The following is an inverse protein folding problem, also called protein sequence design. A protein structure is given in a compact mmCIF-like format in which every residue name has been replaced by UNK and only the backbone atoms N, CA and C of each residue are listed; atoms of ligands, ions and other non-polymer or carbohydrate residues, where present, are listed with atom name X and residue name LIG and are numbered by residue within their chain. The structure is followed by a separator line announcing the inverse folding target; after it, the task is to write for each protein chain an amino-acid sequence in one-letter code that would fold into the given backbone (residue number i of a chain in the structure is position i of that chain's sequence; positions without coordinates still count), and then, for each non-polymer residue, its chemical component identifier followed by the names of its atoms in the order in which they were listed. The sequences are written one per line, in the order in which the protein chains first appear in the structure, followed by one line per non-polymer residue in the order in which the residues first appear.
data_IF_207197972116
#
_entry.id   IF_207197972116
#
_cell.length_a   1.000
_cell.length_b   1.000
_cell.length_c   1.000
_cell.angle_alpha   90.00
_cell.angle_beta   90.00
_cell.angle_gamma   90.00
#
_symmetry.space_group_name_H-M   'P 1'
#
loop_
_entity.id
_entity.type
_entity.pdbx_description
1 polymer ?
#
# COMPACT_ATOMS: atom_id res chain seq x y z
N UNK A 1 37.04 30.89 24.26
CA UNK A 1 35.58 30.34 25.25
C UNK A 1 34.03 30.37 23.92
N UNK A 2 34.25 30.09 22.89
CA UNK A 2 32.93 30.23 21.95
C UNK A 2 32.26 29.54 22.39
N UNK A 3 30.81 30.59 22.93
CA UNK A 3 29.41 30.48 23.31
C UNK A 3 28.86 29.79 22.09
N UNK A 4 28.47 28.37 22.25
CA UNK A 4 28.11 28.08 20.93
C UNK A 4 26.28 28.64 21.26
N UNK A 5 25.98 28.90 20.17
CA UNK A 5 24.54 29.85 19.81
C UNK A 5 23.62 27.97 19.14
N UNK A 6 22.95 27.56 20.84
CA UNK A 6 21.60 26.74 20.79
C UNK A 6 20.40 27.89 20.01
N UNK A 7 20.15 27.27 19.20
CA UNK A 7 19.34 28.20 18.65
C UNK A 7 18.79 27.93 17.12
N UNK A 8 18.52 26.74 16.39
CA UNK A 8 18.29 26.05 14.95
C UNK A 8 17.07 24.90 15.99
N UNK A 9 15.94 25.06 15.45
CA UNK A 9 14.89 24.09 15.40
C UNK A 9 14.26 24.30 16.88
N UNK A 10 13.85 25.34 18.00
CA UNK A 10 12.76 25.39 18.70
C UNK A 10 11.69 25.50 18.26
N UNK A 11 11.16 25.80 16.65
CA UNK A 11 10.00 26.31 16.64
C UNK A 11 9.29 25.04 15.20
N UNK A 12 8.21 24.51 15.74
CA UNK A 12 7.84 23.17 14.97
C UNK A 12 6.56 23.16 15.62
N UNK A 13 5.79 22.77 14.31
CA UNK A 13 4.34 22.25 13.79
C UNK A 13 4.03 21.34 13.63
N UNK A 14 3.70 20.09 14.76
CA UNK A 14 3.62 18.84 14.22
C UNK A 14 1.49 18.56 14.16
N UNK A 15 0.74 18.16 13.15
CA UNK A 15 -0.35 18.16 13.18
C UNK A 15 -0.48 16.97 13.58
N UNK A 16 -1.73 16.55 14.37
CA UNK A 16 -2.26 15.09 14.90
C UNK A 16 -3.76 14.91 14.90
N UNK A 17 -3.90 14.50 13.50
CA UNK A 17 -5.59 14.51 12.90
C UNK A 17 -6.32 13.54 13.40
N UNK A 18 -5.52 12.57 14.18
CA UNK A 18 -5.99 11.02 14.99
C UNK A 18 -6.63 11.09 15.73
N UNK A 19 -6.18 12.54 16.75
CA UNK A 19 -6.36 13.01 18.05
C UNK A 19 -7.44 13.93 18.23
N UNK A 20 -7.48 14.80 17.10
CA UNK A 20 -8.27 16.02 16.50
C UNK A 20 -10.01 15.73 16.31
N UNK A 21 -10.44 16.36 17.21
CA UNK A 21 -12.44 16.34 16.90
C UNK A 21 -12.53 17.22 15.97
N UNK A 22 -13.90 17.44 15.45
CA UNK A 22 -14.78 17.72 14.50
C UNK A 22 -14.62 19.30 15.13
N UNK A 23 -15.17 19.86 16.29
CA UNK A 23 -15.07 20.88 16.94
C UNK A 23 -13.31 21.45 17.07
N UNK A 24 -12.37 20.62 17.78
CA UNK A 24 -10.90 21.07 17.60
C UNK A 24 -10.15 21.70 15.78
N UNK A 25 -10.98 21.40 14.86
CA UNK A 25 -10.71 22.01 13.50
C UNK A 25 -11.88 23.12 13.29
N UNK A 26 -12.81 23.41 13.87
CA UNK A 26 -13.11 24.72 13.97
C UNK A 26 -12.60 26.18 14.25
N UNK A 27 -12.55 25.34 15.65
CA UNK A 27 -11.36 25.82 16.41
C UNK A 27 -10.24 26.53 16.05
N UNK A 28 -9.71 25.85 15.51
CA UNK A 28 -8.29 26.45 14.19
C UNK A 28 -8.73 27.08 13.70
N UNK A 29 -9.73 27.63 13.14
CA UNK A 29 -10.06 28.84 12.16
C UNK A 29 -10.34 30.04 12.99
N UNK A 30 -11.01 29.60 14.17
CA UNK A 30 -11.55 30.86 14.62
C UNK A 30 -10.43 31.86 15.76
N UNK A 31 -10.02 30.67 16.11
CA UNK A 31 -9.05 30.83 17.17
C UNK A 31 -7.43 30.40 16.70
N UNK A 32 -6.55 32.01 17.17
CA UNK A 32 -4.71 32.07 16.66
C UNK A 32 -3.85 31.34 17.35
N UNK A 33 -5.00 30.96 18.56
CA UNK A 33 -3.88 30.19 19.30
C UNK A 33 -3.57 28.75 19.40
N UNK A 34 -2.49 28.49 18.91
CA UNK A 34 -1.62 27.06 18.29
C UNK A 34 -1.91 25.57 19.61
N UNK A 35 -1.66 26.04 20.73
CA UNK A 35 -1.26 25.80 21.75
C UNK A 35 -2.54 25.27 22.52
N UNK A 36 -3.53 26.05 22.23
CA UNK A 36 -4.56 25.41 23.24
C UNK A 36 -5.22 24.24 22.25
N UNK A 37 -5.11 23.77 20.54
CA UNK A 37 -5.85 23.17 20.14
C UNK A 37 -4.99 21.54 20.00
N UNK A 38 -5.69 20.79 20.45
CA UNK A 38 -5.30 18.95 20.36
C UNK A 38 -5.07 18.52 18.67
N UNK A 39 -5.35 19.54 17.89
CA UNK A 39 -4.74 19.16 16.65
C UNK A 39 -3.55 19.48 16.06
N UNK A 40 -2.68 20.32 16.92
CA UNK A 40 -1.30 20.65 16.63
C UNK A 40 -0.40 20.67 17.94
N UNK A 41 0.63 19.82 17.83
CA UNK A 41 1.80 20.17 19.10
C UNK A 41 2.75 21.18 18.60
N UNK A 42 2.51 21.92 18.93
CA UNK A 42 3.55 23.60 18.97
C UNK A 42 3.85 24.12 20.70
N UNK A 43 4.93 24.30 20.83
CA UNK A 43 5.62 24.65 21.69
C UNK A 43 5.03 26.55 22.87
N UNK A 44 4.93 26.65 23.60
CA UNK A 44 4.17 27.52 24.33
C UNK A 44 4.55 29.09 23.99
N UNK A 45 3.51 29.84 23.42
CA UNK A 45 3.63 30.94 22.77
C UNK A 45 3.64 30.77 20.89
N UNK A 46 3.45 29.86 20.46
CA UNK A 46 3.55 30.15 18.89
C UNK A 46 2.53 29.87 18.45
N UNK A 47 1.85 31.46 18.50
CA UNK A 47 0.76 31.91 17.84
C UNK A 47 0.76 32.68 16.38
N UNK A 48 0.44 32.24 16.04
CA UNK A 48 0.13 32.61 13.64
C UNK A 48 -0.29 33.85 13.81
N UNK A 49 -0.04 35.03 13.34
CA UNK A 49 -1.20 36.02 13.00
C UNK A 49 -1.77 36.16 11.40
N UNK A 50 -1.26 35.48 10.86
CA UNK A 50 -1.04 35.11 9.34
C UNK A 50 -2.39 34.06 9.43
N UNK A 51 -3.85 35.13 8.71
CA UNK A 51 -5.26 34.54 8.19
C UNK A 51 -4.91 33.45 7.20
N UNK A 52 -3.70 33.73 6.37
CA UNK A 52 -3.20 32.47 5.28
C UNK A 52 -2.81 31.45 5.66
N UNK A 53 -1.62 31.13 6.86
CA UNK A 53 -1.18 30.34 7.19
C UNK A 53 -2.13 29.35 8.20
N UNK A 54 -2.55 30.23 8.88
CA UNK A 54 -3.91 29.42 9.70
C UNK A 54 -4.73 28.48 8.46
N UNK A 55 -5.31 29.35 7.24
CA UNK A 55 -6.23 28.59 6.39
C UNK A 55 -5.90 27.04 6.14
N UNK A 56 -4.22 26.94 5.77
CA UNK A 56 -3.49 26.35 4.89
C UNK A 56 -2.95 24.99 6.00
N UNK A 57 -3.24 24.93 7.39
CA UNK A 57 -2.93 24.47 8.52
C UNK A 57 -4.25 23.68 8.49
N UNK A 58 -5.27 24.80 8.36
CA UNK A 58 -6.66 23.82 8.62
C UNK A 58 -7.03 23.38 7.32
N UNK A 59 -7.06 23.62 5.77
CA UNK A 59 -7.30 23.00 4.66
C UNK A 59 -6.37 21.44 4.76
N UNK A 60 -4.72 21.67 5.47
CA UNK A 60 -4.18 20.21 5.46
C UNK A 60 -4.46 19.35 6.76
N UNK A 61 -4.72 19.66 7.32
CA UNK A 61 -5.70 18.64 8.91
C UNK A 61 -6.99 18.30 7.86
N UNK A 62 -7.32 18.95 7.60
CA UNK A 62 -8.87 18.64 6.97
C UNK A 62 -8.44 17.41 6.13
N UNK A 63 -7.66 17.62 5.45
CA UNK A 63 -7.04 17.00 3.95
C UNK A 63 -6.62 15.36 4.95
N UNK A 64 -5.72 15.14 5.59
CA UNK A 64 -5.07 14.03 6.59
C UNK A 64 -6.26 13.55 7.15
N UNK A 65 -7.29 14.06 7.70
CA UNK A 65 -8.54 13.26 8.35
C UNK A 65 -9.45 13.02 7.48
N UNK A 66 -9.63 13.31 6.20
CA UNK A 66 -10.49 13.26 5.43
C UNK A 66 -9.36 11.81 4.65
N UNK A 67 -8.20 11.65 4.43
CA UNK A 67 -7.29 10.62 4.17
C UNK A 67 -8.00 9.19 4.85
N UNK A 68 -7.73 9.77 6.43
CA UNK A 68 -8.17 8.94 7.84
C UNK A 68 -9.35 8.00 7.62
N UNK A 69 -10.46 8.86 7.36
CA UNK A 69 -11.66 8.07 7.59
C UNK A 69 -12.10 8.03 6.19
N UNK A 70 -11.59 7.73 5.23
CA UNK A 70 -11.21 7.06 3.88
C UNK A 70 -10.41 5.75 3.59
N UNK A 71 -9.84 5.91 4.72
CA UNK A 71 -8.71 4.67 4.54
C UNK A 71 -9.46 3.45 4.87
N UNK A 72 -10.71 3.03 5.70
CA UNK A 72 -11.01 1.91 5.68
C UNK A 72 -12.30 1.44 4.73
N UNK A 73 -13.18 2.67 4.60
CA UNK A 73 -13.71 2.45 3.25
C UNK A 73 -13.26 2.09 1.92
N UNK A 74 -12.05 2.86 1.34
CA UNK A 74 -11.46 2.53 0.42
C UNK A 74 -10.75 0.98 0.15
N UNK A 75 -10.22 0.50 1.52
CA UNK A 75 -9.59 -0.83 1.51
C UNK A 75 -10.92 -1.51 1.05
N UNK A 76 -12.00 -1.43 2.24
CA UNK A 76 -13.17 -2.17 1.94
C UNK A 76 -13.73 -2.11 0.02
N UNK A 77 -13.66 -1.46 -0.15
CA UNK A 77 -14.07 -0.89 -1.41
C UNK A 77 -13.46 -1.95 -2.93
N UNK A 78 -11.53 -1.72 -2.24
CA UNK A 78 -10.90 -2.38 -3.35
C UNK A 78 -10.88 -3.74 -3.26
N UNK A 79 -11.37 -4.25 -1.99
CA UNK A 79 -11.23 -6.04 -1.74
C UNK A 79 -12.68 -6.34 -2.21
N UNK A 80 -13.99 -5.26 -2.49
CA UNK A 80 -14.79 -6.20 -2.76
C UNK A 80 -14.77 -5.56 -4.99
N UNK A 81 -14.20 -5.16 -5.20
CA UNK A 81 -13.83 -4.56 -6.58
C UNK A 81 -12.96 -5.97 -7.23
N UNK A 82 -12.12 -6.09 -6.42
CA UNK A 82 -11.13 -7.45 -6.42
C UNK A 82 -12.02 -8.58 -6.82
N UNK A 83 -13.00 -8.58 -5.27
CA UNK A 83 -13.37 -10.31 -6.00
C UNK A 83 -14.35 -10.29 -6.56
N UNK A 84 -15.16 -9.39 -7.07
CA UNK A 84 -16.29 -9.00 -8.46
C UNK A 84 -15.13 -9.19 -9.47
N UNK A 85 -14.21 -8.79 -9.75
CA UNK A 85 -13.31 -8.84 -10.83
C UNK A 85 -12.93 -10.46 -10.81
N UNK A 86 -12.48 -11.20 -9.51
CA UNK A 86 -12.20 -12.67 -10.00
C UNK A 86 -13.75 -13.53 -9.87
N UNK A 87 -14.66 -13.03 -9.75
CA UNK A 87 -15.91 -13.59 -9.22
C UNK A 87 -16.21 -13.82 -11.08
N UNK A 88 -16.25 -13.22 -11.51
CA UNK A 88 -16.64 -11.88 -13.36
C UNK A 88 -15.47 -13.57 -14.15
N UNK A 89 -14.23 -13.07 -13.17
CA UNK A 89 -13.10 -13.97 -14.39
C UNK A 89 -13.38 -15.74 -14.54
N UNK A 90 -14.03 -15.95 -13.33
CA UNK A 90 -14.03 -17.79 -12.77
C UNK A 90 -14.90 -18.25 -13.40
N UNK A 91 -16.04 -17.37 -13.86
CA UNK A 91 -17.34 -17.69 -14.59
C UNK A 91 -17.21 -17.23 -16.01
N UNK A 92 -16.43 -16.81 -16.80
CA UNK A 92 -16.39 -16.40 -18.03
C UNK A 92 -16.98 -15.13 -18.22
N UNK A 93 -16.88 -14.47 -17.26
CA UNK A 93 -18.05 -12.86 -17.93
C UNK A 93 -19.25 -12.45 -16.87
N UNK A 94 -19.61 -11.73 -16.90
CA UNK A 94 -21.14 -11.22 -15.98
C UNK A 94 -21.99 -12.19 -17.03
N UNK A 95 -22.24 -12.52 -18.31
CA UNK A 95 -23.42 -13.11 -18.61
C UNK A 95 -23.78 -14.91 -18.01
N UNK A 96 -21.99 -15.12 -18.11
CA UNK A 96 -22.30 -16.37 -17.80
C UNK A 96 -22.46 -16.64 -16.33
N UNK A 97 -21.60 -15.26 -15.94
CA UNK A 97 -22.15 -15.38 -14.16
C UNK A 97 -23.42 -15.53 -13.62
N UNK A 98 -24.29 -15.00 -14.35
CA UNK A 98 -25.60 -14.61 -14.36
C UNK A 98 -26.44 -15.72 -14.32
N UNK A 99 -26.22 -16.47 -15.99
CA UNK A 99 -26.81 -18.10 -16.17
C UNK A 99 -26.16 -19.44 -15.07
N UNK A 100 -24.63 -19.17 -14.90
CA UNK A 100 -24.38 -19.79 -13.80
C UNK A 100 -25.61 -20.40 -12.30
N UNK A 101 -25.38 -18.77 -12.08
CA UNK A 101 -26.22 -18.79 -10.79
C UNK A 101 -27.34 -19.06 -10.70
N UNK A 102 -28.63 -18.64 -11.88
CA UNK A 102 -29.93 -19.09 -12.26
C UNK A 102 -29.50 -21.07 -12.40
N UNK A 103 -28.55 -21.20 -12.56
CA UNK A 103 -28.08 -23.15 -12.96
C UNK A 103 -27.68 -23.74 -11.59
N UNK A 104 -26.96 -22.76 -10.39
CA UNK A 104 -26.63 -23.68 -9.23
C UNK A 104 -25.42 -24.00 -9.39
N UNK A 105 -24.71 -23.60 -10.60
CA UNK A 105 -23.25 -23.61 -10.76
C UNK A 105 -22.24 -22.46 -11.12
N UNK A 106 -22.33 -21.45 -10.08
CA UNK A 106 -21.82 -20.41 -10.06
C UNK A 106 -20.75 -20.64 -9.30
N UNK A 107 -19.64 -20.48 -9.35
CA UNK A 107 -18.06 -20.58 -8.72
C UNK A 107 -18.10 -19.55 -8.09
N UNK A 108 -17.34 -19.65 -7.01
CA UNK A 108 -17.04 -18.89 -5.57
C UNK A 108 -15.52 -18.45 -5.93
N UNK A 109 -14.82 -17.69 -5.97
CA UNK A 109 -13.19 -17.82 -6.07
C UNK A 109 -12.64 -17.27 -4.39
N UNK A 110 -11.82 -17.87 -4.34
CA UNK A 110 -11.15 -18.21 -3.06
C UNK A 110 -10.04 -17.66 -3.42
N UNK A 111 -9.69 -16.42 -2.23
CA UNK A 111 -8.49 -15.60 -2.10
C UNK A 111 -7.18 -16.40 -2.32
N UNK A 112 -6.97 -17.69 -1.27
CA UNK A 112 -5.92 -18.73 -1.38
C UNK A 112 -5.39 -19.65 -2.39
N UNK A 113 -6.53 -19.47 -3.46
CA UNK A 113 -6.85 -20.01 -4.93
C UNK A 113 -5.27 -19.72 -5.69
N UNK A 114 -4.18 -20.27 -6.52
CA UNK A 114 -3.75 -19.88 -7.75
C UNK A 114 -4.08 -19.11 -8.47
N UNK A 115 -5.52 -19.45 -8.19
CA UNK A 115 -6.51 -18.54 -9.83
C UNK A 115 -7.03 -17.46 -9.17
N UNK A 116 -6.58 -17.12 -7.70
CA UNK A 116 -7.42 -15.77 -7.71
C UNK A 116 -6.43 -14.53 -7.82
N UNK A 117 -6.61 -13.74 -8.09
CA UNK A 117 -5.56 -12.26 -9.04
C UNK A 117 -5.69 -11.18 -8.24
N UNK A 118 -4.70 -10.74 -7.87
CA UNK A 118 -5.16 -9.37 -7.31
C UNK A 118 -5.50 -8.09 -8.45
N UNK A 119 -6.11 -7.00 -8.10
CA UNK A 119 -6.15 -5.34 -9.15
C UNK A 119 -4.69 -5.54 -9.99
N UNK A 120 -3.75 -5.79 -9.54
CA UNK A 120 -2.64 -5.56 -10.40
C UNK A 120 -2.03 -6.47 -11.83
N UNK A 121 -2.51 -7.42 -11.64
CA UNK A 121 -2.72 -8.75 -12.21
C UNK A 121 -3.78 -8.59 -13.21
N UNK A 122 -5.06 -8.00 -12.79
CA UNK A 122 -6.12 -7.85 -13.75
C UNK A 122 -5.74 -6.25 -14.63
N UNK A 123 -4.94 -5.67 -14.55
CA UNK A 123 -4.21 -4.77 -15.35
C UNK A 123 -2.90 -4.77 -16.27
N UNK A 124 -2.25 -5.96 -15.78
CA UNK A 124 -1.58 -6.20 -16.58
C UNK A 124 -1.44 -7.90 -16.33
N UNK A 125 -2.16 -8.20 -17.54
CA UNK A 125 -2.55 -10.17 -17.58
C UNK A 125 -1.13 -10.96 -18.07
N UNK A 126 0.12 -9.87 -18.19
CA UNK A 126 1.43 -10.70 -19.14
C UNK A 126 2.12 -11.74 -17.79
N UNK A 127 1.87 -13.05 -18.19
CA UNK A 127 2.50 -13.57 -16.69
C UNK A 127 3.80 -14.09 -17.47
N UNK A 128 4.05 -14.51 -18.03
CA UNK A 128 4.85 -15.42 -19.28
C UNK A 128 6.23 -14.53 -19.38
N UNK A 129 7.52 -14.64 -19.09
CA UNK A 129 8.65 -13.52 -19.90
C UNK A 129 8.87 -14.15 -21.13
N UNK A 130 9.02 -12.66 -22.06
CA UNK A 130 9.17 -12.83 -23.47
C UNK A 130 10.25 -14.05 -23.32
N UNK A 131 10.05 -15.15 -24.51
CA UNK A 131 11.15 -15.89 -25.16
C UNK A 131 12.14 -15.40 -25.79
N UNK A 132 11.71 -14.20 -26.21
CA UNK A 132 13.12 -13.88 -27.53
C UNK A 132 14.02 -12.93 -26.57
N UNK A 133 13.89 -12.76 -25.42
CA UNK A 133 14.78 -12.25 -24.55
C UNK A 133 15.21 -12.76 -24.11
N UNK A 134 16.78 -13.00 -23.96
CA UNK A 134 17.98 -13.65 -23.65
C UNK A 134 17.97 -13.66 -22.28
N UNK A 135 18.53 -14.07 -21.36
CA UNK A 135 18.62 -13.96 -19.89
C UNK A 135 19.69 -12.66 -19.64
N UNK A 136 21.45 -12.93 -20.60
CA UNK A 136 22.58 -11.86 -20.58
C UNK A 136 21.75 -10.50 -21.60
N UNK A 137 21.18 -10.15 -22.36
CA UNK A 137 20.22 -8.66 -22.14
C UNK A 137 19.71 -8.23 -21.14
N UNK A 138 20.35 -6.99 -21.04
CA UNK A 138 19.83 -5.97 -19.81
C UNK A 138 18.27 -5.98 -19.69
N UNK A 139 17.67 -5.68 -20.97
CA UNK A 139 15.91 -6.08 -20.96
C UNK A 139 15.51 -7.13 -20.49
N UNK A 140 16.18 -8.35 -20.40
CA UNK A 140 15.24 -9.27 -19.42
C UNK A 140 15.31 -9.21 -18.02
N UNK A 141 16.66 -8.26 -17.12
CA UNK A 141 16.42 -7.83 -15.94
C UNK A 141 15.46 -6.84 -15.77
N UNK A 142 14.94 -5.68 -16.49
CA UNK A 142 13.85 -5.11 -16.56
C UNK A 142 12.63 -5.72 -16.73
N UNK A 143 12.17 -6.54 -17.15
CA UNK A 143 11.01 -7.23 -17.44
C UNK A 143 10.64 -8.25 -16.51
N UNK A 144 11.67 -9.29 -16.06
CA UNK A 144 12.20 -10.04 -14.99
C UNK A 144 11.53 -8.81 -13.63
N UNK A 145 12.14 -7.79 -13.80
CA UNK A 145 11.69 -6.99 -12.14
C UNK A 145 10.67 -6.17 -12.32
N UNK A 146 9.67 -5.69 -13.12
CA UNK A 146 8.46 -5.49 -13.72
C UNK A 146 8.08 -6.72 -13.21
N UNK A 147 7.57 -7.88 -13.75
CA UNK A 147 6.97 -8.99 -13.38
C UNK A 147 7.08 -9.47 -11.83
N UNK A 148 8.49 -9.48 -11.44
CA UNK A 148 8.43 -9.79 -9.80
C UNK A 148 7.85 -8.73 -8.88
N UNK A 149 7.95 -7.20 -9.45
CA UNK A 149 7.10 -6.00 -8.56
C UNK A 149 5.68 -6.26 -8.19
N UNK A 150 5.08 -6.95 -9.91
CA UNK A 150 3.59 -7.00 -9.65
C UNK A 150 3.20 -8.10 -8.72
N UNK A 151 3.66 -9.60 -9.32
CA UNK A 151 3.58 -10.59 -8.55
C UNK A 151 3.76 -10.59 -6.92
N UNK A 152 4.77 -9.80 -6.26
CA UNK A 152 4.23 -9.48 -4.93
C UNK A 152 3.34 -8.98 -4.16
N UNK A 153 2.16 -8.35 -5.47
CA UNK A 153 1.14 -8.19 -4.95
C UNK A 153 -0.45 -9.51 -4.94
N UNK A 154 0.78 -10.48 -4.91
CA UNK A 154 -0.44 -12.09 -4.88
C UNK A 154 -0.38 -12.58 -4.19
N UNK A 155 -1.30 -13.83 -3.84
CA UNK A 155 -1.19 -14.51 -3.06
C UNK A 155 -0.15 -15.51 -3.48
N UNK A 156 0.00 -16.47 -2.03
CA UNK A 156 1.57 -17.42 -2.30
C UNK A 156 1.02 -18.55 -3.35
N UNK A 157 0.09 -18.96 -3.59
CA UNK A 157 -0.50 -20.22 -4.52
C UNK A 157 0.25 -19.93 -5.47
N UNK A 158 -0.48 -18.19 -5.95
CA UNK A 158 0.01 -17.55 -7.50
C UNK A 158 1.71 -17.50 -7.79
N UNK A 159 1.88 -16.97 -6.43
CA UNK A 159 2.87 -16.67 -6.55
C UNK A 159 3.80 -17.89 -7.18
N UNK A 160 4.13 -18.86 -5.89
CA UNK A 160 4.55 -20.57 -6.52
C UNK A 160 4.39 -20.72 -7.67
N UNK A 161 3.18 -20.86 -7.88
CA UNK A 161 2.64 -21.22 -9.52
C UNK A 161 3.04 -20.85 -10.65
N UNK A 162 3.41 -19.41 -10.61
CA UNK A 162 4.38 -18.59 -11.39
C UNK A 162 5.46 -18.16 -11.37
N UNK A 163 6.45 -18.77 -10.38
CA UNK A 163 7.89 -18.53 -10.00
C UNK A 163 8.12 -19.64 -10.86
N UNK A 164 7.32 -20.99 -10.53
CA UNK A 164 7.85 -22.57 -10.34
C UNK A 164 7.50 -23.33 -12.02
N UNK A 165 6.18 -23.04 -12.07
CA UNK A 165 5.64 -23.67 -13.38
C UNK A 165 5.98 -22.65 -14.30
N UNK A 166 5.39 -21.56 -14.13
CA UNK A 166 5.94 -20.57 -16.09
C UNK A 166 7.01 -20.33 -15.96
N UNK A 167 8.14 -19.76 -15.23
CA UNK A 167 9.13 -18.92 -15.30
C UNK A 167 10.55 -19.71 -15.09
N UNK A 168 10.11 -21.36 -14.69
CA UNK A 168 11.21 -22.11 -14.15
C UNK A 168 12.32 -21.84 -13.18
N UNK A 169 12.11 -21.01 -12.56
CA UNK A 169 13.28 -21.18 -11.50
C UNK A 169 13.23 -21.45 -10.41
N UNK A 170 14.24 -22.12 -10.83
CA UNK A 170 14.32 -23.71 -10.07
C UNK A 170 15.23 -23.59 -8.92
N UNK A 171 15.50 -22.18 -7.83
CA UNK A 171 15.81 -22.27 -7.08
C UNK A 171 15.43 -21.10 -5.93
N UNK A 172 15.13 -21.08 -4.75
CA UNK A 172 14.63 -20.08 -3.85
C UNK A 172 15.08 -19.38 -4.08
N UNK A 173 14.85 -17.99 -4.47
CA UNK A 173 15.88 -16.55 -4.49
C UNK A 173 16.48 -16.54 -3.22
N UNK A 174 17.82 -16.79 -3.80
CA UNK A 174 18.70 -15.87 -2.33
C UNK A 174 18.68 -14.88 -2.18
N UNK A 175 17.80 -14.30 -1.53
CA UNK A 175 17.66 -12.74 -0.75
C UNK A 175 18.86 -12.30 -0.41
N UNK A 176 19.77 -12.05 -1.00
CA UNK A 176 21.11 -11.32 -0.26
C UNK A 176 20.37 -9.90 -0.11
N UNK A 177 19.50 -9.04 0.85
CA UNK A 177 19.67 -7.55 0.70
C UNK A 177 20.67 -7.06 0.84
N UNK A 178 21.26 -6.11 -0.25
CA UNK A 178 22.31 -5.57 0.10
C UNK A 178 23.27 -4.95 1.12
N UNK A 179 21.83 -4.78 2.36
CA UNK A 179 22.34 -4.51 3.64
C UNK A 179 22.34 -5.55 4.79
N UNK A 180 22.36 -6.99 4.88
CA UNK A 180 22.00 -7.60 5.60
C UNK A 180 23.66 -8.25 6.05
N UNK A 181 23.54 -8.46 7.53
CA UNK A 181 25.12 -8.68 7.96
C UNK A 181 25.41 -10.17 7.60
N UNK A 182 26.58 -10.93 7.65
CA UNK A 182 26.55 -12.10 6.72
C UNK A 182 26.20 -13.29 8.34
N UNK A 183 25.89 -12.80 9.20
CA UNK A 183 25.47 -13.56 10.44
C UNK A 183 24.20 -14.01 10.60
N UNK A 184 23.06 -13.59 9.72
CA UNK A 184 21.21 -13.20 9.97
C UNK A 184 21.20 -13.88 8.81
N UNK A 185 21.54 -14.97 7.96
CA UNK A 185 21.17 -15.33 6.36
C UNK A 185 20.51 -16.71 7.53
N UNK A 186 19.47 -16.98 8.06
CA UNK A 186 18.70 -18.14 7.56
C UNK A 186 17.13 -18.58 8.31
N UNK A 187 16.45 -17.55 7.51
CA UNK A 187 14.88 -17.61 7.79
C UNK A 187 14.73 -16.95 6.40
N UNK A 188 13.96 -18.08 6.18
CA UNK A 188 12.46 -17.76 4.93
C UNK A 188 12.54 -16.75 4.07
N UNK A 189 12.80 -16.70 2.87
CA UNK A 189 12.87 -15.43 1.71
C UNK A 189 11.70 -15.97 1.14
N UNK A 190 11.23 -16.90 1.31
CA UNK A 190 9.53 -17.15 1.09
C UNK A 190 8.28 -16.48 1.86
N UNK A 191 8.69 -16.23 2.87
CA UNK A 191 7.88 -15.58 3.86
C UNK A 191 7.52 -13.88 3.18
N UNK A 192 8.99 -13.61 3.48
CA UNK A 192 8.82 -11.91 3.41
C UNK A 192 8.02 -11.59 1.33
N UNK A 193 7.39 -12.12 0.96
CA UNK A 193 6.15 -12.14 -0.11
C UNK A 193 5.06 -12.69 0.08
N UNK A 194 5.13 -14.01 1.11
CA UNK A 194 3.61 -14.80 1.56
C UNK A 194 3.23 -13.96 2.65
N UNK A 195 4.09 -13.80 4.10
CA UNK A 195 3.51 -12.89 4.99
C UNK A 195 3.52 -11.10 4.49
N UNK A 196 2.35 -11.32 4.11
CA UNK A 196 1.79 -9.33 3.77
C UNK A 196 2.44 -8.11 5.53
N UNK A 197 3.06 -7.34 5.39
CA UNK A 197 3.20 -6.59 6.10
C UNK A 197 2.33 -6.83 7.84
N UNK A 198 2.34 -7.53 8.36
CA UNK A 198 0.77 -7.01 9.30
C UNK A 198 0.74 -5.73 9.78
N UNK A 199 -0.36 -5.53 9.52
CA UNK A 199 -0.66 -3.83 9.74
C UNK A 199 -1.24 -3.30 8.46
N UNK A 200 -1.72 -3.60 7.35
CA UNK A 200 -1.81 -3.19 6.17
C UNK A 200 -3.10 -3.53 5.01
N UNK A 201 -3.38 -4.14 6.37
CA UNK A 201 -5.69 -4.27 5.57
C UNK A 201 -5.95 -3.65 6.98
#
# INVERSE_FOLDING_TARGET
MATGREGYFSDYVVTRPDKAGMRDLFYLLYDGDLYRNNTVDCPEGTGIAEISRRWLIFVSVTAQKTLLILKEPVVWFGSKVEFMANLLSVNHGLGALIWNYLRGQAVIPRRNSSSFRSAVDFFDDRVELDPDISPEDGRYLANLSIMAAKLAYENEAHIRRTVIDLWRVSQPFRCRLPWSSPHAADLHCVNVLADGVPGLL
#
